data_IF_471132152189
#
_entry.id   IF_471132152189
#
_cell.length_a   1.000
_cell.length_b   1.000
_cell.length_c   1.000
_cell.angle_alpha   90.00
_cell.angle_beta   90.00
_cell.angle_gamma   90.00
#
_symmetry.space_group_name_H-M   'P 1'
#
loop_
_entity.id
_entity.type
_entity.pdbx_description
1 polymer ?
#
# COMPACT_ATOMS: atom_id res chain seq x y z
N UNK A 1 6.38 -5.06 17.82
CA UNK A 1 7.12 -4.32 17.31
C UNK A 1 5.38 -3.30 16.56
N UNK A 2 5.58 -2.20 16.31
CA UNK A 2 4.28 -1.68 15.65
C UNK A 2 5.05 -0.92 14.34
N UNK A 3 4.00 -1.82 13.58
CA UNK A 3 4.18 -1.51 12.05
C UNK A 3 2.63 -0.53 11.47
N UNK A 4 3.15 0.58 11.02
CA UNK A 4 1.75 1.42 10.18
C UNK A 4 1.74 1.24 8.86
N UNK A 5 0.68 0.76 8.50
CA UNK A 5 0.89 0.70 6.98
C UNK A 5 -0.39 2.13 6.56
N UNK A 6 -0.01 2.94 5.21
CA UNK A 6 -0.46 3.60 5.20
C UNK A 6 -1.24 3.91 3.82
N UNK A 7 -2.51 4.15 3.67
CA UNK A 7 -3.30 4.07 2.69
C UNK A 7 -2.66 5.13 1.14
N UNK A 8 -2.76 4.42 0.11
CA UNK A 8 -3.20 5.23 -0.82
C UNK A 8 -2.24 6.56 -1.09
N UNK A 9 -1.07 7.20 -1.33
CA UNK A 9 -0.57 8.40 -1.38
C UNK A 9 -1.19 9.14 -2.60
N UNK A 10 -2.24 10.30 -2.14
CA UNK A 10 -2.67 10.98 -3.63
C UNK A 10 -1.95 11.95 -4.04
N UNK A 11 -0.90 12.38 -5.00
CA UNK A 11 -0.52 13.15 -5.25
C UNK A 11 0.82 14.01 -4.39
N UNK A 12 0.78 15.56 -4.91
CA UNK A 12 2.01 16.31 -3.76
C UNK A 12 0.92 16.73 -2.82
N UNK A 13 -0.06 16.26 -3.05
CA UNK A 13 -0.50 17.53 -1.47
C UNK A 13 -1.51 16.11 -0.31
N UNK A 14 -1.27 14.81 -1.01
CA UNK A 14 -1.22 13.97 -0.05
C UNK A 14 0.19 13.93 0.26
N UNK A 15 1.33 13.57 -0.60
CA UNK A 15 2.61 13.42 0.15
C UNK A 15 3.10 15.13 0.91
N UNK A 16 2.65 15.80 0.87
CA UNK A 16 2.77 17.06 1.80
C UNK A 16 1.99 16.84 3.10
N UNK A 17 0.90 16.29 3.26
CA UNK A 17 0.45 15.82 4.13
C UNK A 17 0.24 14.74 5.08
N UNK A 18 1.03 13.79 4.30
CA UNK A 18 1.93 12.88 5.19
C UNK A 18 3.14 13.30 5.41
N UNK A 19 4.17 14.15 4.85
CA UNK A 19 5.00 14.46 5.41
C UNK A 19 5.23 15.42 7.14
N UNK A 20 4.32 16.11 7.06
CA UNK A 20 3.82 16.80 8.47
C UNK A 20 3.34 15.73 9.47
N UNK A 21 2.37 15.01 9.15
CA UNK A 21 1.80 14.12 10.37
C UNK A 21 2.95 12.87 10.72
N UNK A 22 3.21 12.31 10.00
CA UNK A 22 3.88 11.48 9.88
C UNK A 22 5.19 11.11 11.35
N UNK A 23 6.16 12.32 11.30
CA UNK A 23 6.64 12.50 12.53
C UNK A 23 6.01 12.35 14.31
N UNK A 24 5.30 13.29 14.08
CA UNK A 24 4.31 13.05 15.23
C UNK A 24 3.88 11.94 15.58
N UNK A 25 2.90 11.51 14.68
CA UNK A 25 2.42 9.70 14.96
C UNK A 25 3.90 8.99 15.28
N UNK A 26 4.73 9.16 14.31
CA UNK A 26 5.56 7.93 15.12
C UNK A 26 5.84 8.28 15.94
N UNK A 27 6.27 9.23 16.66
CA UNK A 27 6.58 9.24 18.24
C UNK A 27 5.87 9.05 19.21
N UNK A 28 4.20 9.46 19.09
CA UNK A 28 3.22 9.25 19.73
C UNK A 28 2.45 7.99 19.95
N UNK A 29 2.83 7.08 18.98
CA UNK A 29 2.10 6.26 19.01
C UNK A 29 3.64 4.90 18.86
N UNK A 30 5.09 5.46 18.93
CA UNK A 30 5.82 4.66 19.11
C UNK A 30 6.07 3.41 17.78
N UNK A 31 5.68 4.17 16.60
CA UNK A 31 6.00 3.28 15.48
C UNK A 31 7.27 2.64 15.10
N UNK A 32 7.78 1.51 15.12
CA UNK A 32 8.85 1.47 14.50
C UNK A 32 9.51 0.92 12.79
N UNK A 33 8.29 0.93 12.05
CA UNK A 33 8.49 0.57 10.60
C UNK A 33 6.97 1.49 10.29
N UNK A 34 6.80 2.13 9.14
CA UNK A 34 5.99 2.61 7.55
C UNK A 34 6.32 2.11 6.92
N UNK A 35 5.31 1.71 6.41
CA UNK A 35 4.86 1.78 5.07
C UNK A 35 3.53 2.73 4.07
N UNK A 36 3.59 2.62 2.77
CA UNK A 36 3.05 3.47 2.48
C UNK A 36 2.50 2.62 0.68
N UNK A 37 1.43 3.16 0.28
CA UNK A 37 1.03 2.72 -1.04
C UNK A 37 1.30 4.16 -1.56
N UNK A 38 2.41 4.29 -2.66
CA UNK A 38 2.80 5.35 -3.28
C UNK A 38 2.56 5.57 -4.94
N UNK A 39 1.75 4.57 -5.12
CA UNK A 39 1.26 4.70 -6.73
C UNK A 39 0.48 5.67 -7.68
N UNK A 40 0.10 6.57 -6.54
CA UNK A 40 -0.60 7.70 -6.69
C UNK A 40 0.04 8.75 -6.47
N UNK A 41 1.29 8.66 -6.41
CA UNK A 41 2.35 10.02 -5.30
C UNK A 41 2.45 11.13 -6.67
N UNK A 42 2.63 10.81 -7.51
CA UNK A 42 2.65 11.96 -8.98
C UNK A 42 1.16 11.62 -9.37
N UNK A 43 1.39 13.08 -9.37
CA UNK A 43 -0.34 13.73 -9.97
C UNK A 43 -1.80 12.87 -9.44
N UNK A 44 -1.59 11.41 -9.05
CA UNK A 44 -2.77 10.87 -8.83
C UNK A 44 -2.78 9.49 -9.87
N UNK A 45 -1.30 9.32 -10.60
CA UNK A 45 -1.04 8.45 -11.60
C UNK A 45 0.31 8.11 -11.85
N UNK A 46 0.66 7.36 -10.88
CA UNK A 46 2.19 6.81 -10.98
C UNK A 46 3.07 7.41 -9.75
N UNK A 47 3.89 6.72 -10.00
CA UNK A 47 5.36 7.48 -9.05
C UNK A 47 6.23 7.73 -9.81
N UNK A 48 6.98 8.72 -9.23
CA UNK A 48 8.17 9.48 -9.98
C UNK A 48 9.35 9.24 -8.89
N UNK A 49 11.00 9.20 -8.99
CA UNK A 49 11.79 9.72 -8.42
C UNK A 49 11.87 10.75 -7.41
N UNK A 50 11.69 11.84 -7.75
CA UNK A 50 11.29 12.71 -6.48
C UNK A 50 10.07 12.45 -5.91
N UNK A 51 8.92 12.08 -5.98
CA UNK A 51 7.84 11.90 -5.27
C UNK A 51 7.88 10.67 -4.33
N UNK A 52 8.94 9.48 -5.06
CA UNK A 52 9.16 8.21 -4.29
C UNK A 52 10.31 8.51 -3.31
N UNK A 53 11.35 9.77 -3.54
CA UNK A 53 12.03 10.37 -2.51
C UNK A 53 11.43 11.30 -1.18
N UNK A 54 10.52 11.79 -2.16
CA UNK A 54 9.82 12.62 -0.74
C UNK A 54 9.16 11.84 0.13
N UNK A 55 8.39 10.91 0.02
CA UNK A 55 8.52 9.70 0.70
C UNK A 55 9.11 9.09 1.58
N UNK A 56 10.29 8.57 1.00
CA UNK A 56 11.53 8.05 1.86
C UNK A 56 11.34 8.90 2.72
N UNK A 57 12.18 9.94 2.59
CA UNK A 57 12.87 11.23 3.41
C UNK A 57 11.82 11.85 4.31
N UNK A 58 10.44 11.27 3.98
CA UNK A 58 9.00 11.83 5.41
C UNK A 58 8.99 10.69 6.25
N UNK A 59 10.18 9.98 6.06
CA UNK A 59 10.59 8.99 7.50
C UNK A 59 9.71 7.50 7.01
N UNK A 60 8.71 7.23 5.64
CA UNK A 60 8.43 5.81 5.09
C UNK A 60 9.47 5.07 5.18
N UNK A 61 10.05 3.99 5.81
CA UNK A 61 10.92 2.69 5.28
C UNK A 61 10.39 1.87 3.51
N UNK A 62 9.38 1.54 3.63
CA UNK A 62 9.23 1.26 2.27
C UNK A 62 7.64 1.16 1.21
N UNK A 63 7.77 1.87 0.21
CA UNK A 63 6.71 2.14 -0.58
C UNK A 63 6.28 1.01 -1.63
N UNK A 64 5.00 0.48 -1.29
CA UNK A 64 4.39 -0.42 -1.95
C UNK A 64 3.95 0.24 -3.08
N UNK A 65 3.54 -0.85 -4.43
CA UNK A 65 2.49 -0.32 -5.62
C UNK A 65 1.49 -0.53 -6.16
N UNK A 66 1.10 -0.83 -6.97
CA UNK A 66 -0.50 -1.14 -7.56
C UNK A 66 -0.51 -0.88 -9.09
N UNK A 67 -1.61 -0.45 -9.92
CA UNK A 67 -1.60 -0.80 -11.18
C UNK A 67 -1.42 0.38 -11.69
N UNK A 68 -0.72 1.45 -11.27
CA UNK A 68 -0.33 2.84 -11.75
C UNK A 68 1.19 2.88 -11.67
N UNK A 69 1.88 1.10 -11.08
CA UNK A 69 3.61 0.93 -10.57
C UNK A 69 4.19 1.39 -12.35
N UNK A 70 4.02 1.54 -13.32
CA UNK A 70 4.45 1.61 -14.27
C UNK A 70 3.61 2.76 -15.67
N UNK A 71 3.22 3.45 -14.86
CA UNK A 71 2.69 5.10 -15.49
C UNK A 71 3.34 6.00 -16.00
N UNK A 72 4.57 6.03 -15.31
CA UNK A 72 5.60 6.97 -15.49
C UNK A 72 7.07 6.37 -16.34
N UNK A 73 7.39 6.33 -16.79
CA UNK A 73 8.59 5.95 -17.99
C UNK A 73 10.04 6.48 -17.04
N UNK A 74 10.06 7.63 -16.43
CA UNK A 74 11.23 7.74 -15.22
C UNK A 74 11.10 7.59 -14.32
N UNK A 75 10.25 6.56 -13.53
CA UNK A 75 10.15 5.61 -12.55
C UNK A 75 11.08 4.50 -12.49
N UNK A 76 10.94 3.96 -13.72
CA UNK A 76 11.37 2.15 -14.19
C UNK A 76 12.62 1.73 -14.06
N UNK A 77 13.97 2.82 -14.00
CA UNK A 77 15.43 2.53 -13.39
C UNK A 77 15.30 3.11 -11.96
N UNK A 78 14.61 3.93 -11.65
CA UNK A 78 14.80 4.20 -10.22
C UNK A 78 13.69 2.99 -9.52
N UNK A 79 12.65 2.56 -10.04
CA UNK A 79 11.82 1.53 -9.57
C UNK A 79 13.46 -0.08 -9.29
N UNK A 80 13.82 -0.04 -10.23
CA UNK A 80 14.78 -1.23 -10.30
C UNK A 80 16.27 -0.88 -9.30
N UNK A 81 16.50 0.41 -9.51
CA UNK A 81 17.75 0.15 -8.67
C UNK A 81 17.63 0.90 -6.88
N UNK A 82 15.81 0.87 -6.71
CA UNK A 82 15.54 1.24 -5.27
C UNK A 82 14.83 -0.44 -4.69
N UNK A 83 15.47 -0.65 -3.31
CA UNK A 83 15.03 -1.76 -2.85
C UNK A 83 13.91 -1.58 -2.40
N UNK A 84 13.54 -0.37 -1.99
CA UNK A 84 12.28 0.12 -0.54
C UNK A 84 11.35 0.55 -1.49
N UNK A 85 11.38 0.17 -2.91
CA UNK A 85 10.11 0.29 -3.73
C UNK A 85 9.88 -1.07 -3.81
N UNK A 86 8.16 -1.95 -3.84
CA UNK A 86 7.90 -3.03 -4.30
C UNK A 86 7.15 -2.49 -5.23
N UNK A 87 6.70 -3.33 -6.21
CA UNK A 87 6.04 -3.37 -7.12
C UNK A 87 5.18 -4.49 -6.98
N UNK A 88 4.09 -4.74 -7.70
CA UNK A 88 3.31 -6.26 -7.12
C UNK A 88 3.79 -7.19 -7.92
N UNK A 89 4.50 -8.08 -7.18
CA UNK A 89 4.72 -9.53 -7.13
C UNK A 89 4.90 -10.25 -8.36
N UNK A 90 3.60 -10.08 -8.94
CA UNK A 90 2.79 -11.28 -10.29
C UNK A 90 3.25 -10.78 -11.75
N UNK A 91 3.68 -9.33 -11.56
CA UNK A 91 4.54 -9.04 -12.93
C UNK A 91 5.36 -9.88 -13.28
N UNK A 92 5.56 -10.22 -14.72
CA UNK A 92 6.35 -10.86 -15.55
C UNK A 92 7.75 -11.30 -14.60
N UNK A 93 8.68 -12.28 -14.12
CA UNK A 93 10.09 -11.81 -13.33
C UNK A 93 10.89 -11.68 -14.96
N UNK A 94 11.70 -11.18 -14.17
CA UNK A 94 13.08 -10.99 -15.37
C UNK A 94 12.42 -9.46 -16.83
N UNK A 95 11.62 -9.57 -16.65
CA UNK A 95 11.54 -8.59 -17.65
C UNK A 95 10.77 -6.75 -17.17
N UNK A 96 10.60 -7.11 -15.97
CA UNK A 96 9.60 -6.19 -15.66
C UNK A 96 10.31 -5.46 -14.05
N UNK A 97 11.00 -4.25 -14.36
CA UNK A 97 11.51 -3.49 -13.41
C UNK A 97 11.39 -3.70 -12.01
N UNK A 98 12.37 -3.63 -10.67
CA UNK A 98 12.19 -3.66 -9.58
C UNK A 98 11.44 -4.65 -9.09
N UNK A 99 11.48 -5.18 -7.48
CA UNK A 99 11.33 -6.20 -6.77
C UNK A 99 9.86 -6.48 -6.32
N UNK A 100 9.48 -7.28 -6.14
CA UNK A 100 7.90 -8.21 -5.70
C UNK A 100 8.10 -8.09 -4.51
N UNK A 101 9.01 -8.47 -3.68
CA UNK A 101 9.55 -8.50 -2.45
C UNK A 101 10.84 -7.86 -2.00
N UNK A 102 10.86 -7.32 -0.68
CA UNK A 102 12.06 -6.75 0.37
C UNK A 102 12.18 -7.25 1.66
N UNK A 103 13.33 -7.72 2.10
CA UNK A 103 13.60 -7.97 3.78
C UNK A 103 14.53 -6.94 4.20
N UNK A 104 14.00 -6.01 4.99
CA UNK A 104 14.67 -5.15 5.25
C UNK A 104 15.02 -5.12 6.85
N UNK A 105 16.42 -5.21 7.11
CA UNK A 105 17.28 -5.15 8.33
C UNK A 105 16.52 -3.87 9.14
N UNK A 106 15.96 -3.88 10.09
CA UNK A 106 15.81 -2.29 10.88
C UNK A 106 17.04 -2.14 12.05
N UNK A 107 17.76 -3.26 12.01
CA UNK A 107 18.99 -3.79 13.04
C UNK A 107 18.69 -4.24 14.43
N UNK A 108 17.42 -4.54 14.52
CA UNK A 108 16.71 -5.80 15.87
C UNK A 108 15.91 -6.58 14.72
N UNK A 109 15.14 -6.59 13.84
CA UNK A 109 14.50 -7.86 13.24
C UNK A 109 14.40 -7.65 12.12
N UNK A 110 14.25 -8.13 10.92
CA UNK A 110 14.31 -8.64 9.52
C UNK A 110 12.59 -8.28 9.44
N UNK A 111 11.90 -7.28 8.52
CA UNK A 111 10.56 -7.35 8.05
C UNK A 111 10.55 -7.37 6.66
N UNK A 112 9.99 -8.29 6.53
CA UNK A 112 10.16 -8.98 4.81
C UNK A 112 8.65 -8.16 4.24
N UNK A 113 8.54 -7.23 3.31
CA UNK A 113 7.03 -6.62 2.33
C UNK A 113 7.14 -7.61 1.29
N UNK A 114 5.63 -7.75 0.95
CA UNK A 114 5.38 -8.35 0.07
C UNK A 114 4.61 -7.29 -0.52
N UNK A 115 4.34 -6.96 -2.08
CA UNK A 115 3.28 -6.46 -3.11
C UNK A 115 3.23 -7.29 -4.11
N UNK A 116 1.47 -7.66 -3.84
CA UNK A 116 0.49 -8.36 -4.70
C UNK A 116 -0.52 -7.67 -5.11
N UNK A 117 -1.14 -7.70 -6.65
CA UNK A 117 -2.14 -7.26 -6.91
C UNK A 117 -3.08 -8.42 -7.24
N UNK A 118 -4.28 -8.06 -7.08
CA UNK A 118 -5.35 -8.83 -7.58
C UNK A 118 -5.46 -8.82 -9.10
N UNK A 119 -6.48 -9.59 -9.28
CA UNK A 119 -7.48 -9.88 -10.90
C UNK A 119 -8.65 -9.66 -11.45
N UNK A 120 -9.26 -9.63 -10.25
CA UNK A 120 -10.73 -9.53 -10.43
C UNK A 120 -11.26 -7.91 -10.71
N UNK A 121 -11.52 -7.38 -11.61
CA UNK A 121 -11.66 -6.01 -12.05
C UNK A 121 -10.78 -5.45 -12.39
N UNK A 122 -9.42 -5.71 -12.40
CA UNK A 122 -8.07 -5.09 -12.39
C UNK A 122 -8.11 -5.28 -14.21
N UNK A 123 -7.61 -3.98 -14.38
CA UNK A 123 -7.26 -3.66 -15.82
C UNK A 123 -6.12 -4.97 -16.46
N UNK A 124 -5.21 -5.19 -15.78
CA UNK A 124 -3.66 -5.97 -15.83
C UNK A 124 -4.36 -7.68 -15.68
N UNK A 125 -4.35 -8.34 -16.82
CA UNK A 125 -3.87 -9.67 -16.41
C UNK A 125 -2.47 -10.23 -16.42
N UNK A 126 -2.43 -10.41 -15.09
CA UNK A 126 -1.27 -10.84 -14.51
C UNK A 126 -1.57 -11.92 -13.64
N UNK A 127 -0.32 -12.94 -13.15
CA UNK A 127 0.31 -14.08 -12.71
C UNK A 127 -1.29 -14.39 -11.58
N UNK A 128 -1.46 -15.72 -10.79
CA UNK A 128 -2.30 -15.61 -10.35
C UNK A 128 -1.68 -15.22 -8.94
N UNK A 129 -2.41 -14.41 -7.85
CA UNK A 129 -2.16 -13.81 -6.77
C UNK A 129 -1.69 -14.77 -6.27
N UNK A 130 -2.71 -15.76 -5.66
CA UNK A 130 -2.25 -16.72 -4.80
C UNK A 130 -1.44 -17.84 -4.84
N UNK A 131 -0.76 -18.30 -5.93
CA UNK A 131 0.34 -18.80 -6.47
C UNK A 131 1.93 -18.00 -6.40
N UNK A 132 1.80 -16.66 -6.68
CA UNK A 132 2.65 -15.62 -6.49
C UNK A 132 2.72 -15.29 -4.79
N UNK A 133 1.77 -15.69 -4.23
CA UNK A 133 1.66 -15.27 -2.61
C UNK A 133 2.98 -16.29 -1.97
N UNK A 134 1.95 -17.40 -2.43
CA UNK A 134 2.95 -18.85 -2.30
C UNK A 134 4.47 -18.70 -2.14
N UNK A 135 4.68 -18.20 -3.29
CA UNK A 135 6.61 -18.09 -4.15
C UNK A 135 7.33 -17.00 -3.55
N UNK A 136 6.44 -16.05 -3.28
CA UNK A 136 7.16 -15.19 -2.49
C UNK A 136 7.28 -15.14 -1.54
N UNK A 137 6.58 -16.09 0.14
CA UNK A 137 6.86 -16.73 1.15
C UNK A 137 7.73 -17.43 1.16
N UNK A 138 8.48 -18.10 0.13
CA UNK A 138 9.25 -18.78 0.11
C UNK A 138 10.58 -18.35 -0.10
N UNK A 139 10.48 -16.88 0.22
CA UNK A 139 11.45 -16.02 -0.51
C UNK A 139 11.51 -15.12 0.72
N UNK A 140 11.18 -15.15 1.91
CA UNK A 140 10.41 -14.43 3.18
C UNK A 140 11.89 -14.56 4.26
N UNK A 141 12.41 -13.82 4.68
CA UNK A 141 13.62 -14.41 5.50
C UNK A 141 13.40 -13.81 6.76
N UNK A 142 12.35 -13.25 7.16
CA UNK A 142 11.89 -13.07 8.74
C UNK A 142 10.38 -13.96 8.75
N UNK A 143 9.66 -14.13 10.00
CA UNK A 143 8.95 -13.99 10.43
C UNK A 143 7.41 -12.72 11.10
N UNK A 144 8.02 -12.02 10.33
CA UNK A 144 7.55 -10.57 10.32
C UNK A 144 7.21 -9.83 9.06
N UNK A 145 6.29 -10.81 8.67
CA UNK A 145 5.93 -10.67 6.80
C UNK A 145 4.39 -9.72 6.56
N UNK A 146 4.95 -8.55 6.19
CA UNK A 146 3.45 -7.92 5.71
C UNK A 146 2.93 -7.50 4.43
N UNK A 147 2.00 -7.76 3.97
CA UNK A 147 1.32 -7.94 2.86
C UNK A 147 0.64 -7.19 2.25
N UNK A 148 0.86 -6.07 1.24
CA UNK A 148 0.24 -5.32 0.68
C UNK A 148 -0.49 -5.82 -0.42
N UNK A 149 -2.13 -6.14 -1.00
CA UNK A 149 -2.89 -6.71 -1.74
C UNK A 149 -3.87 -5.25 -1.75
N UNK A 150 -2.96 -5.04 -3.65
CA UNK A 150 -3.61 -4.03 -4.31
C UNK A 150 -4.71 -4.37 -4.95
N UNK A 151 -6.00 -4.25 -4.60
CA UNK A 151 -7.05 -4.90 -5.35
C UNK A 151 -8.62 -4.55 -5.30
N UNK A 152 -9.32 -4.82 -6.59
CA UNK A 152 -10.54 -3.87 -6.60
C UNK A 152 -11.49 -4.91 -5.89
N UNK A 153 -11.41 -5.99 -6.15
CA UNK A 153 -13.14 -6.62 -5.92
C UNK A 153 -12.63 -7.56 -4.28
N UNK A 154 -13.73 -6.83 -3.29
CA UNK A 154 -13.53 -6.99 -1.64
C UNK A 154 -13.50 -8.88 -1.66
N UNK A 155 -14.21 -9.21 -2.48
CA UNK A 155 -14.20 -10.92 -2.64
C UNK A 155 -12.87 -11.94 -2.37
N UNK A 156 -12.11 -10.96 -3.64
CA UNK A 156 -10.75 -11.88 -3.99
C UNK A 156 -9.59 -11.13 -2.52
N UNK A 157 -9.85 -10.10 -1.97
CA UNK A 157 -9.01 -9.59 -0.62
C UNK A 157 -9.57 -10.36 0.03
N UNK A 158 -10.86 -10.72 0.72
CA UNK A 158 -11.37 -11.60 1.48
C UNK A 158 -10.94 -13.00 1.73
N UNK A 159 -10.80 -13.30 0.61
CA UNK A 159 -9.85 -14.54 0.06
C UNK A 159 -8.71 -15.22 0.46
N UNK A 160 -7.84 -13.87 -0.32
CA UNK A 160 -6.33 -13.64 -0.01
C UNK A 160 -6.06 -13.48 1.77
N UNK A 161 -7.06 -12.52 2.25
CA UNK A 161 -6.40 -12.98 3.83
C UNK A 161 -6.75 -13.68 4.24
N UNK A 162 -8.02 -15.14 4.45
CA UNK A 162 -8.12 -16.30 4.81
C UNK A 162 -6.83 -17.11 4.18
N UNK A 163 -6.11 -16.98 3.07
CA UNK A 163 -5.07 -17.80 2.60
C UNK A 163 -4.25 -17.15 3.11
N UNK A 164 -3.41 -16.33 3.50
CA UNK A 164 -2.58 -15.90 4.22
C UNK A 164 -2.30 -16.01 5.74
N UNK A 165 -4.04 -16.65 6.00
CA UNK A 165 -3.69 -16.00 7.64
C UNK A 165 -2.87 -17.38 8.66
N UNK A 166 -2.21 -17.06 9.33
CA UNK A 166 -1.00 -17.66 9.81
C UNK A 166 0.19 -17.79 9.58
N UNK A 167 0.54 -17.72 7.73
CA UNK A 167 0.84 -17.34 7.17
C UNK A 167 2.10 -15.91 7.39
N UNK A 168 1.46 -15.06 7.53
CA UNK A 168 2.10 -13.40 7.36
C UNK A 168 1.50 -12.90 8.79
N UNK A 169 2.30 -11.48 9.24
CA UNK A 169 2.22 -10.97 10.23
C UNK A 169 0.72 -10.26 9.91
N UNK A 170 0.49 -9.73 8.55
CA UNK A 170 -0.37 -8.42 8.64
C UNK A 170 -0.81 -9.17 7.16
N UNK A 171 -1.65 -8.60 6.39
CA UNK A 171 -2.11 -8.53 5.33
C UNK A 171 -3.06 -7.18 5.11
N UNK A 172 -2.76 -6.01 4.53
CA UNK A 172 -3.55 -4.90 4.22
C UNK A 172 -4.04 -4.54 2.58
N UNK A 173 -5.32 -4.17 2.51
CA UNK A 173 -5.86 -4.39 1.17
C UNK A 173 -5.45 -2.55 0.84
N UNK A 174 -5.56 -2.21 -0.13
CA UNK A 174 -5.08 -0.66 -1.00
C UNK A 174 -5.98 -0.20 -2.41
N UNK A 175 -6.04 -0.07 -3.31
CA UNK A 175 -6.95 0.78 -4.15
C UNK A 175 -8.05 1.17 -4.51
N UNK A 176 -8.96 1.23 -3.43
CA UNK A 176 -10.23 1.46 -3.53
C UNK A 176 -10.34 2.97 -2.88
N UNK A 177 -9.16 3.15 -1.96
CA UNK A 177 -8.93 4.44 -0.96
C UNK A 177 -10.19 4.98 -0.51
N UNK A 178 -10.52 4.01 -0.10
CA UNK A 178 -11.91 4.22 1.12
C UNK A 178 -11.79 3.62 2.42
N UNK A 179 -11.28 3.67 3.33
CA UNK A 179 -11.04 2.86 4.63
C UNK A 179 -12.08 1.76 4.90
N UNK A 180 -11.98 0.28 4.96
CA UNK A 180 -13.03 -0.24 5.14
C UNK A 180 -12.96 -0.80 7.29
N UNK A 181 -14.59 -1.17 7.36
CA UNK A 181 -14.47 -1.21 9.08
C UNK A 181 -14.38 -2.67 9.57
N UNK A 182 -13.42 -3.54 8.66
CA UNK A 182 -13.80 -4.70 8.63
C UNK A 182 -12.21 -5.43 9.63
N UNK A 183 -11.64 -4.26 9.93
CA UNK A 183 -10.19 -4.63 10.56
C UNK A 183 -10.13 -5.59 11.52
N UNK A 184 -9.39 -6.37 11.66
CA UNK A 184 -9.50 -7.68 12.82
C UNK A 184 -8.24 -8.47 12.61
N UNK A 185 -8.24 -9.18 14.13
CA UNK A 185 -7.01 -10.41 13.91
C UNK A 185 -7.78 -11.87 12.89
N UNK A 186 -7.06 -12.66 12.28
CA UNK A 186 -8.00 -13.64 11.83
C UNK A 186 -7.54 -14.79 13.11
N UNK A 187 -8.05 -16.13 12.89
CA UNK A 187 -8.08 -17.16 13.22
C UNK A 187 -6.74 -17.21 13.59
N UNK A 188 -5.78 -17.32 12.93
CA UNK A 188 -4.39 -17.76 12.83
C UNK A 188 -3.53 -16.91 13.25
N UNK A 189 -3.90 -15.40 13.79
CA UNK A 189 -2.99 -14.60 14.04
C UNK A 189 -2.59 -13.62 12.73
N UNK A 190 -3.23 -13.77 12.11
CA UNK A 190 -2.57 -12.20 11.02
C UNK A 190 -3.83 -11.40 10.94
N UNK A 191 -3.02 -10.09 10.95
CA UNK A 191 -3.55 -8.92 11.28
C UNK A 191 -4.62 -8.96 9.62
N UNK A 192 -5.94 -8.01 9.51
CA UNK A 192 -6.28 -8.23 8.50
C UNK A 192 -7.35 -6.75 8.20
N UNK A 193 -7.42 -6.18 7.09
CA UNK A 193 -8.24 -4.99 6.58
C UNK A 193 -8.03 -4.91 5.30
N UNK A 194 -9.43 -5.20 4.57
CA UNK A 194 -10.04 -5.46 3.17
C UNK A 194 -9.17 -3.81 2.91
N UNK A 195 -9.43 -2.59 3.29
CA UNK A 195 -8.63 -1.76 2.47
C UNK A 195 -8.50 -0.43 3.36
N UNK A 196 -7.45 -0.06 3.51
CA UNK A 196 -6.49 0.86 4.14
C UNK A 196 -6.92 2.08 4.17
N UNK A 197 -8.02 2.67 2.78
CA UNK A 197 -8.36 4.03 2.18
C UNK A 197 -7.06 5.04 1.71
N UNK A 198 -7.23 6.17 1.87
CA UNK A 198 -6.15 6.68 1.52
C UNK A 198 -5.49 7.74 2.14
N UNK A 199 -4.31 8.49 1.70
CA UNK A 199 -4.02 9.98 1.71
C UNK A 199 -3.90 10.85 0.56
N UNK A 200 -5.21 11.54 1.20
CA UNK A 200 -5.29 13.13 0.25
C UNK A 200 -6.51 14.22 0.47
N UNK A 201 -6.78 14.46 -0.31
CA UNK A 201 -8.04 15.59 -0.28
C UNK A 201 -9.58 15.22 0.61
N UNK A 202 -10.00 15.25 1.42
CA UNK A 202 -10.95 14.91 1.56
C UNK A 202 -12.51 15.03 0.90
N UNK A 203 -12.71 16.35 0.47
CA UNK A 203 -13.76 16.55 -0.74
C UNK A 203 -13.36 16.20 -1.58
N UNK A 204 -13.19 14.49 -2.35
CA UNK A 204 -12.38 14.89 -3.76
C UNK A 204 -13.62 13.23 -3.92
N UNK A 205 -13.18 12.66 -5.09
CA UNK A 205 -14.07 11.08 -5.49
C UNK A 205 -12.58 10.91 -5.40
N UNK A 206 -12.15 9.96 -4.56
CA UNK A 206 -10.68 9.34 -4.64
C UNK A 206 -9.44 10.08 -4.83
N UNK A 207 -9.85 11.53 -4.94
CA UNK A 207 -8.46 12.45 -4.78
C UNK A 207 -9.25 13.20 -6.32
N UNK A 208 -9.64 13.05 -6.91
CA UNK A 208 -9.90 13.50 -8.22
C UNK A 208 -11.05 15.21 -8.07
N UNK A 209 -10.97 15.75 -8.08
CA UNK A 209 -12.15 16.94 -8.18
C UNK A 209 -13.38 15.88 -8.50
N UNK A 210 -14.64 16.22 -7.80
CA UNK A 210 -16.03 15.64 -7.81
C UNK A 210 -16.65 15.88 -9.22
N UNK A 211 -16.61 17.00 -9.65
CA UNK A 211 -17.51 17.66 -10.76
C UNK A 211 -17.04 16.87 -11.92
N UNK A 212 -15.58 16.37 -12.33
CA UNK A 212 -15.00 15.70 -13.18
C UNK A 212 -15.72 14.30 -13.33
N UNK A 213 -15.62 13.79 -11.66
CA UNK A 213 -15.94 12.10 -12.08
C UNK A 213 -17.67 12.33 -11.87
N UNK A 214 -18.45 12.85 -11.64
CA UNK A 214 -20.18 13.17 -11.75
C UNK A 214 -20.08 13.23 -13.05
N UNK A 215 -19.48 14.09 -13.72
CA UNK A 215 -19.67 14.34 -15.60
C UNK A 215 -19.18 13.52 -16.27
N UNK A 216 -18.11 12.50 -16.12
CA UNK A 216 -17.66 11.69 -16.71
C UNK A 216 -18.71 10.10 -16.35
N UNK A 217 -19.35 10.07 -15.38
CA UNK A 217 -20.42 9.05 -15.09
C UNK A 217 -21.57 9.16 -15.55
N UNK A 218 -21.85 10.19 -15.68
CA UNK A 218 -23.00 10.69 -16.76
C UNK A 218 -23.06 10.93 -18.15
N UNK A 219 -22.02 11.36 -18.32
CA UNK A 219 -21.79 11.43 -19.99
C UNK A 219 -21.16 9.86 -20.37
N UNK A 220 -20.39 9.21 -19.78
CA UNK A 220 -19.58 8.22 -20.74
C UNK A 220 -18.64 8.45 -21.45
N UNK A 221 -18.05 9.89 -21.11
CA UNK A 221 -16.93 10.41 -21.85
C UNK A 221 -16.19 9.96 -21.29
N UNK A 222 -14.59 10.51 -22.02
CA UNK A 222 -13.46 10.25 -21.42
C UNK A 222 -13.21 11.70 -20.69
N UNK A 223 -12.63 11.64 -19.70
CA UNK A 223 -12.31 13.02 -18.72
C UNK A 223 -11.13 12.98 -18.55
N UNK A 224 -10.22 14.51 -18.29
CA UNK A 224 -8.59 14.26 -17.73
C UNK A 224 -9.14 14.48 -16.41
N UNK A 225 -8.40 13.73 -15.37
CA UNK A 225 -8.23 13.62 -14.12
C UNK A 225 -7.62 14.98 -13.52
N UNK A 226 -8.13 16.01 -12.79
CA UNK A 226 -7.52 17.37 -12.21
C UNK A 226 -7.60 16.49 -10.75
N UNK A 227 -6.52 16.49 -10.06
CA UNK A 227 -6.76 16.45 -8.30
C UNK A 227 -7.43 17.53 -7.58
N UNK A 228 -8.11 17.21 -6.42
CA UNK A 228 -8.67 18.28 -5.71
C UNK A 228 -7.80 18.65 -4.63
N UNK A 229 -7.78 20.25 -4.38
CA UNK A 229 -7.39 20.82 -3.55
C UNK A 229 -8.64 20.93 -2.08
N UNK A 230 -7.38 21.24 -0.95
CA UNK A 230 -8.42 21.43 0.26
C UNK A 230 -7.60 20.93 1.42
N UNK A 231 -8.70 20.53 2.57
CA UNK A 231 -8.67 19.65 3.12
C UNK A 231 -8.26 18.52 3.21
N UNK A 232 -6.96 18.02 4.26
CA UNK A 232 -6.73 16.21 3.71
C UNK A 232 -7.05 15.37 4.99
N UNK A 233 -6.81 14.25 4.66
CA UNK A 233 -6.92 12.82 5.81
C UNK A 233 -5.60 12.28 5.29
N UNK A 234 -5.33 11.34 6.50
CA UNK A 234 -4.33 10.28 6.30
C UNK A 234 -5.00 9.18 6.92
N UNK A 235 -5.61 7.95 5.81
CA UNK A 235 -6.06 6.89 6.50
C UNK A 235 -4.89 5.75 6.39
N UNK A 236 -4.99 4.97 7.73
CA UNK A 236 -3.75 4.19 8.07
C UNK A 236 -4.62 2.89 8.59
N UNK A 237 -3.56 1.73 8.97
CA UNK A 237 -3.58 1.14 10.28
C UNK A 237 -2.44 0.80 11.04
N UNK A 238 -2.41 0.86 11.91
CA UNK A 238 -1.50 0.38 12.79
C UNK A 238 -1.35 -1.17 13.55
N UNK A 239 -0.34 -2.09 13.28
CA UNK A 239 -0.54 -3.37 13.69
C UNK A 239 0.66 -3.55 14.87
N UNK A 240 -0.17 -3.87 15.77
CA UNK A 240 1.12 -4.21 16.95
C UNK A 240 1.08 -5.91 16.84
N UNK A 241 2.58 -6.09 16.69
CA UNK A 241 3.09 -7.23 16.01
C UNK A 241 3.78 -7.87 17.37
N UNK A 242 3.62 -9.33 17.41
CA UNK A 242 4.74 -10.21 18.62
C UNK A 242 5.64 -10.64 17.90
N UNK A 243 7.41 -10.39 18.08
CA UNK A 243 8.20 -10.01 17.98
C UNK A 243 9.19 -11.22 17.81
N UNK A 244 8.25 -12.42 18.21
CA UNK A 244 8.86 -13.71 19.15
C UNK A 244 7.88 -14.50 17.49
N UNK A 245 6.60 -14.45 17.70
CA UNK A 245 6.01 -15.19 16.99
C UNK A 245 5.85 -14.97 15.76
N UNK A 246 5.78 -13.54 15.13
CA UNK A 246 5.47 -12.64 14.18
C UNK A 246 3.89 -12.47 14.19
N UNK A 247 2.90 -12.83 14.82
CA UNK A 247 1.45 -12.78 15.16
C UNK A 247 1.53 -11.64 15.19
N UNK A 248 0.23 -11.03 14.95
CA UNK A 248 -0.58 -9.93 15.43
C UNK A 248 -1.20 -10.08 16.53
N UNK A 249 -0.82 -8.94 17.39
CA UNK A 249 -1.72 -8.88 18.80
C UNK A 249 -3.24 -8.29 18.53
N UNK A 250 -3.13 -6.84 18.15
CA UNK A 250 -3.62 -5.95 17.89
C UNK A 250 -3.62 -5.10 17.09
N UNK A 251 -4.50 -4.71 16.16
CA UNK A 251 -4.52 -3.33 15.25
C UNK A 251 -5.48 -2.46 15.47
N UNK A 252 -5.39 -1.10 14.87
CA UNK A 252 -6.30 -0.10 15.20
C UNK A 252 -6.11 0.77 14.24
N UNK A 253 -7.39 0.73 13.40
CA UNK A 253 -7.53 2.39 12.47
C UNK A 253 -7.00 3.20 12.58
N UNK A 254 -6.42 4.41 12.07
CA UNK A 254 -6.29 5.45 12.79
C UNK A 254 -6.73 6.53 11.14
N UNK A 255 -6.84 7.54 11.44
CA UNK A 255 -7.91 8.09 10.77
C UNK A 255 -7.70 10.01 11.32
N UNK A 256 -6.38 10.52 10.47
CA UNK A 256 -6.20 12.29 10.71
C UNK A 256 -6.88 12.56 9.91
#
# INVERSE_FOLDING_TARGET
MRILCIGDVVGSIGCRFLRDKLPTLKKVKGIDFVLCNGENSADGNGITPSSANYLLDSGVNVITLGNHSFRRKEAYDFIDENPFIVRPANFPDGTTPGMGIVNVDTGRKIITVINIMGNTFMDNNLDCAFDCAENMLKKAESNIIIVDFHAEATGEKRAMGYFLDGKVSAMFGTHTHVQTSDAQVLPNGSGYITDVGMTGTIHSVLGVKSEIIINKFKTKLPARFDLADGECKMECVLFDIDDKTGKTLTLSLIHI
#
